data_IF_099062103494
#
_entry.id   IF_099062103494
#
_cell.length_a   1.000
_cell.length_b   1.000
_cell.length_c   1.000
_cell.angle_alpha   90.00
_cell.angle_beta   90.00
_cell.angle_gamma   90.00
#
_symmetry.space_group_name_H-M   'P 1'
#
loop_
_entity.id
_entity.type
_entity.pdbx_description
1 polymer ?
#
# COMPACT_ATOMS: atom_id res chain seq x y z
N UNK A 1 -13.26 -3.81 -18.14
CA UNK A 1 -12.16 -3.19 -17.54
C UNK A 1 -10.91 -2.85 -17.81
N UNK A 2 -10.40 -1.49 -17.69
CA UNK A 2 -8.86 -1.13 -18.75
C UNK A 2 -8.03 -0.90 -17.45
N UNK A 3 -6.77 -1.78 -17.69
CA UNK A 3 -5.73 -1.18 -16.79
C UNK A 3 -5.09 -0.17 -16.91
N UNK A 4 -4.49 0.74 -16.05
CA UNK A 4 -3.61 1.70 -16.83
C UNK A 4 -2.36 1.59 -15.75
N UNK A 5 -1.18 1.75 -16.38
CA UNK A 5 0.03 1.41 -15.47
C UNK A 5 0.92 2.84 -15.91
N UNK A 6 0.98 3.70 -14.86
CA UNK A 6 1.34 4.75 -14.58
C UNK A 6 2.80 5.42 -14.08
N UNK A 7 4.00 5.54 -14.96
CA UNK A 7 4.82 5.93 -14.28
C UNK A 7 5.55 7.49 -15.11
N UNK A 8 7.04 7.64 -15.15
CA UNK A 8 7.37 8.79 -16.34
C UNK A 8 7.01 8.95 -17.34
N UNK A 9 7.36 7.75 -17.93
CA UNK A 9 7.73 7.49 -19.45
C UNK A 9 6.59 6.17 -19.72
N UNK A 10 6.43 6.10 -20.94
CA UNK A 10 5.83 4.87 -21.57
C UNK A 10 6.79 3.62 -21.96
N UNK A 11 6.12 2.57 -21.75
CA UNK A 11 7.33 1.36 -21.83
C UNK A 11 7.64 0.74 -20.68
N UNK A 12 8.84 -0.15 -21.20
CA UNK A 12 9.52 -1.00 -19.89
C UNK A 12 9.70 -0.23 -18.73
N UNK A 13 9.74 -0.33 -17.56
CA UNK A 13 9.86 -0.01 -16.43
C UNK A 13 10.15 -0.69 -14.97
N UNK A 14 11.72 -0.42 -14.40
CA UNK A 14 11.63 -1.59 -13.14
C UNK A 14 10.80 -0.91 -12.14
N UNK A 15 10.60 -2.08 -11.23
CA UNK A 15 10.25 -1.94 -9.87
C UNK A 15 11.53 -1.69 -8.97
N UNK A 16 12.59 -2.12 -9.54
CA UNK A 16 13.89 -2.21 -8.67
C UNK A 16 14.49 -0.82 -8.00
N UNK A 17 14.22 -0.34 -6.99
CA UNK A 17 15.18 0.54 -6.43
C UNK A 17 16.26 0.58 -6.28
N UNK A 18 16.88 1.88 -6.92
CA UNK A 18 18.06 2.08 -6.98
C UNK A 18 18.73 2.15 -5.63
N UNK A 19 20.35 1.93 -4.98
CA UNK A 19 20.61 1.87 -3.73
C UNK A 19 20.16 3.22 -3.24
N UNK A 20 19.72 2.82 -1.82
CA UNK A 20 19.42 4.53 -1.09
C UNK A 20 19.45 3.88 0.68
N UNK A 21 19.19 4.61 1.23
CA UNK A 21 19.47 4.50 2.91
C UNK A 21 18.25 4.42 3.54
N UNK A 22 18.09 3.10 4.20
CA UNK A 22 16.38 3.52 5.78
C UNK A 22 16.92 4.22 6.85
N UNK A 23 17.84 5.01 6.91
CA UNK A 23 18.49 5.79 7.48
C UNK A 23 19.09 6.66 7.20
N UNK A 24 19.37 8.20 7.94
CA UNK A 24 20.34 9.52 7.08
C UNK A 24 21.82 8.43 7.89
N UNK A 25 22.05 7.71 8.64
CA UNK A 25 23.36 7.29 8.97
C UNK A 25 23.99 6.30 8.31
N UNK A 26 22.83 5.01 8.11
CA UNK A 26 22.78 4.05 7.63
C UNK A 26 23.89 3.74 6.07
N UNK A 27 24.34 2.54 6.10
CA UNK A 27 25.07 1.90 5.14
C UNK A 27 24.11 1.94 4.04
N UNK A 28 23.97 2.07 2.67
CA UNK A 28 23.03 2.29 1.80
C UNK A 28 22.66 0.57 1.69
N UNK A 29 21.35 0.13 1.27
CA UNK A 29 21.40 -1.52 0.99
C UNK A 29 21.47 -1.85 0.08
N UNK A 30 22.28 -2.34 -0.81
CA UNK A 30 22.17 -3.43 -1.59
C UNK A 30 21.09 -4.62 -1.89
N UNK A 31 20.01 -4.21 -3.12
CA UNK A 31 19.20 -5.04 -3.15
C UNK A 31 19.38 -5.51 -4.64
N UNK A 32 20.09 -5.89 -5.10
CA UNK A 32 20.40 -6.24 -6.17
C UNK A 32 20.11 -7.52 -6.76
N UNK A 33 20.54 -8.80 -5.63
CA UNK A 33 19.99 -10.09 -5.32
C UNK A 33 18.25 -10.29 -5.33
N UNK A 34 17.39 -9.01 -4.90
CA UNK A 34 15.77 -9.09 -5.09
C UNK A 34 15.31 -9.09 -6.75
N UNK A 35 14.29 -10.10 -7.01
CA UNK A 35 13.63 -10.04 -7.95
C UNK A 35 13.03 -8.30 -8.54
N UNK A 36 13.58 -7.39 -9.48
CA UNK A 36 13.35 -6.25 -10.18
C UNK A 36 12.42 -6.74 -11.16
N UNK A 37 11.05 -7.16 -10.88
CA UNK A 37 10.26 -7.04 -12.49
C UNK A 37 10.68 -5.95 -13.25
N UNK A 38 10.19 -5.51 -14.42
CA UNK A 38 9.72 -4.97 -15.10
C UNK A 38 8.32 -4.73 -15.40
N UNK A 39 7.54 -3.78 -15.19
CA UNK A 39 6.06 -3.87 -15.64
C UNK A 39 5.92 -2.92 -17.19
N UNK A 40 5.31 -2.82 -17.96
CA UNK A 40 4.70 -2.41 -19.24
C UNK A 40 4.10 -1.04 -18.97
N UNK A 41 4.53 0.52 -18.28
CA UNK A 41 3.93 1.04 -18.21
C UNK A 41 3.12 1.72 -19.76
N UNK A 42 1.63 1.78 -19.75
CA UNK A 42 0.81 2.05 -20.50
C UNK A 42 0.61 3.65 -20.62
N UNK A 43 0.90 4.35 -19.75
CA UNK A 43 0.84 5.64 -19.72
C UNK A 43 1.71 6.48 -18.41
N UNK A 44 2.13 7.81 -19.09
CA UNK A 44 2.81 8.99 -18.12
C UNK A 44 1.74 8.91 -17.18
N UNK A 45 2.28 9.58 -16.04
CA UNK A 45 1.28 11.09 -15.26
C UNK A 45 0.71 12.42 -16.07
N UNK A 46 1.52 12.82 -17.63
CA UNK A 46 0.37 13.71 -17.94
C UNK A 46 -0.64 13.16 -18.85
N UNK A 47 -0.44 11.86 -19.38
CA UNK A 47 -1.66 11.72 -20.34
C UNK A 47 -1.85 10.37 -19.82
N UNK A 48 -2.20 10.02 -18.33
CA UNK A 48 -3.52 8.94 -17.51
C UNK A 48 -4.51 9.48 -18.26
N UNK A 49 -5.20 8.42 -18.51
CA UNK A 49 -6.66 8.81 -18.78
C UNK A 49 -7.69 8.94 -17.60
N UNK A 50 -8.75 9.15 -17.65
CA UNK A 50 -9.73 9.22 -16.58
C UNK A 50 -9.75 7.72 -15.82
N UNK A 51 -9.92 7.82 -14.44
CA UNK A 51 -9.62 6.86 -13.50
C UNK A 51 -10.87 6.56 -12.66
N UNK A 52 -11.14 5.62 -12.57
CA UNK A 52 -12.62 5.17 -11.69
C UNK A 52 -11.44 4.72 -10.19
N UNK A 53 -10.49 3.81 -10.41
CA UNK A 53 -10.02 3.42 -8.92
C UNK A 53 -8.72 4.07 -9.09
N UNK A 54 -7.67 4.48 -8.34
CA UNK A 54 -6.70 4.73 -8.02
C UNK A 54 -5.84 3.91 -7.27
N UNK A 55 -4.39 2.69 -7.71
CA UNK A 55 -3.97 2.36 -6.68
C UNK A 55 -2.64 2.40 -6.76
N UNK A 56 -1.83 2.94 -5.16
CA UNK A 56 -0.84 3.38 -5.11
C UNK A 56 -0.13 2.55 -4.35
N UNK A 57 1.14 1.61 -5.55
CA UNK A 57 1.64 1.13 -4.37
C UNK A 57 2.78 1.11 -3.09
N UNK A 58 3.23 -0.12 -2.57
CA UNK A 58 4.55 -0.09 -2.42
C UNK A 58 5.80 -0.34 -2.96
N UNK A 59 6.55 -0.64 -1.59
CA UNK A 59 8.30 -0.63 -1.73
C UNK A 59 9.05 0.37 -1.83
N UNK A 60 9.92 0.22 -2.11
CA UNK A 60 11.68 1.03 -1.47
C UNK A 60 11.26 2.36 -3.06
N UNK A 61 10.69 2.18 -4.07
CA UNK A 61 11.35 3.43 -4.69
C UNK A 61 10.31 4.14 -3.96
N UNK A 62 9.43 4.35 -3.20
CA UNK A 62 8.71 5.10 -2.65
C UNK A 62 9.40 5.94 -1.49
N UNK A 63 10.56 5.42 -1.19
CA UNK A 63 11.92 6.28 0.07
C UNK A 63 12.53 6.49 -0.90
N UNK A 64 13.57 6.21 -2.21
CA UNK A 64 14.33 6.84 -2.91
C UNK A 64 13.79 8.02 -3.57
N UNK A 65 12.36 7.98 -3.75
CA UNK A 65 11.79 9.18 -4.64
C UNK A 65 11.53 10.56 -3.59
N UNK A 66 11.24 10.21 -2.01
CA UNK A 66 11.60 10.88 -1.18
C UNK A 66 12.43 11.64 -0.86
N UNK A 67 14.17 10.69 -1.13
CA UNK A 67 15.04 11.45 -0.84
C UNK A 67 15.79 12.10 -2.04
N UNK A 68 15.22 11.24 -3.26
CA UNK A 68 15.39 12.72 -4.50
C UNK A 68 14.56 14.00 -4.33
N UNK A 69 13.45 14.29 -3.34
CA UNK A 69 12.59 15.35 -3.68
C UNK A 69 11.57 14.88 -4.78
N UNK A 70 11.47 13.92 -5.43
CA UNK A 70 10.57 13.90 -6.19
C UNK A 70 9.77 13.60 -5.62
N UNK A 71 8.43 14.50 -6.39
CA UNK A 71 6.94 14.53 -5.71
C UNK A 71 6.01 13.98 -6.96
N UNK A 72 6.56 13.36 -8.11
CA UNK A 72 5.40 13.05 -9.07
C UNK A 72 4.61 12.37 -8.54
N UNK A 73 4.62 11.62 -7.65
CA UNK A 73 3.17 10.55 -7.30
C UNK A 73 2.29 11.36 -6.64
N UNK A 74 2.90 12.68 -5.40
CA UNK A 74 2.24 13.27 -4.49
C UNK A 74 1.36 13.58 -5.49
N UNK A 75 1.81 14.89 -6.42
CA UNK A 75 1.30 15.76 -7.02
C UNK A 75 0.13 14.94 -7.94
N UNK A 76 0.66 13.89 -8.59
CA UNK A 76 -0.30 13.09 -9.42
C UNK A 76 -1.51 12.54 -8.48
N UNK A 77 -1.23 12.48 -7.42
CA UNK A 77 -2.20 11.71 -6.20
C UNK A 77 -3.14 13.23 -5.96
N UNK A 78 -2.84 13.89 -5.73
CA UNK A 78 -2.86 15.65 -5.06
C UNK A 78 -3.80 16.16 -6.75
N UNK A 79 -3.40 15.69 -7.73
CA UNK A 79 -4.32 16.50 -9.15
C UNK A 79 -5.37 15.21 -9.12
N UNK A 80 -5.45 14.14 -9.05
CA UNK A 80 -6.54 12.93 -9.22
C UNK A 80 -7.28 13.06 -8.56
N UNK A 81 -7.16 12.99 -6.88
CA UNK A 81 -7.96 12.70 -5.79
C UNK A 81 -9.72 12.79 -6.04
N UNK A 82 -9.68 14.21 -6.08
CA UNK A 82 -11.35 14.53 -6.58
C UNK A 82 -11.79 13.88 -7.99
N UNK A 83 -11.31 13.28 -8.66
CA UNK A 83 -11.91 12.84 -10.01
C UNK A 83 -11.99 11.10 -9.97
N UNK A 84 -11.45 10.73 -8.85
CA UNK A 84 -11.65 8.93 -8.62
C UNK A 84 -12.56 9.00 -7.46
N UNK A 85 -13.57 7.40 -7.84
CA UNK A 85 -14.48 7.19 -7.14
C UNK A 85 -13.53 6.04 -5.63
N UNK A 86 -12.43 5.82 -6.01
CA UNK A 86 -11.61 5.12 -4.69
C UNK A 86 -10.17 5.12 -5.00
N UNK A 87 -9.49 5.70 -4.09
CA UNK A 87 -8.01 5.96 -3.82
C UNK A 87 -7.58 4.42 -2.52
N UNK A 88 -6.97 3.36 -3.13
CA UNK A 88 -5.87 2.50 -2.44
C UNK A 88 -4.61 2.62 -2.49
N UNK A 89 -4.23 2.15 -1.60
CA UNK A 89 -2.80 2.30 -1.39
C UNK A 89 -2.26 1.09 -0.50
N UNK A 90 -1.40 0.22 -0.90
CA UNK A 90 -0.30 -0.78 -0.22
C UNK A 90 0.83 -0.56 0.37
N UNK A 91 0.99 -0.78 1.36
CA UNK A 91 2.43 -0.69 2.35
C UNK A 91 3.04 0.76 2.26
N UNK A 92 3.98 1.21 1.73
CA UNK A 92 4.81 2.58 1.85
C UNK A 92 4.10 3.13 0.97
N UNK A 93 3.05 3.19 0.04
CA UNK A 93 2.61 3.41 -0.58
C UNK A 93 1.39 5.12 -0.14
N UNK A 94 1.27 4.27 1.23
CA UNK A 94 0.40 5.30 2.30
C UNK A 94 1.60 6.58 2.69
N UNK A 95 2.53 6.30 2.03
CA UNK A 95 3.77 7.86 2.25
C UNK A 95 3.10 8.59 1.26
N UNK A 96 3.31 8.19 -0.01
CA UNK A 96 2.94 9.38 -1.10
C UNK A 96 1.09 9.60 -1.27
N UNK A 97 0.70 9.24 0.07
CA UNK A 97 -0.84 9.60 0.02
C UNK A 97 -0.96 10.56 1.17
N UNK A 98 0.10 10.25 2.40
CA UNK A 98 -0.05 10.96 3.73
C UNK A 98 0.86 12.33 2.95
N UNK A 99 1.91 12.51 2.34
CA UNK A 99 2.82 13.61 1.49
C UNK A 99 1.62 14.65 0.78
N UNK A 100 0.88 14.34 -0.18
CA UNK A 100 -0.05 14.55 -0.87
C UNK A 100 -1.02 15.27 -0.32
N UNK A 101 -1.27 14.89 1.15
CA UNK A 101 -2.56 15.80 2.32
C UNK A 101 -3.51 15.12 1.99
N UNK A 102 -3.86 14.41 1.28
CA UNK A 102 -5.29 13.49 0.74
C UNK A 102 -5.86 12.58 2.41
N UNK A 103 -4.69 11.94 2.90
CA UNK A 103 -4.89 11.71 4.52
C UNK A 103 -5.22 12.16 5.53
N UNK A 104 -5.11 13.94 5.51
CA UNK A 104 -5.48 14.84 6.39
C UNK A 104 -6.47 14.96 7.11
N UNK A 105 -6.70 14.22 8.43
CA UNK A 105 -8.02 14.43 9.12
C UNK A 105 -8.70 12.82 9.04
N UNK A 106 -8.07 12.10 8.38
CA UNK A 106 -8.52 10.45 8.13
C UNK A 106 -7.81 9.64 8.38
N UNK A 107 -8.32 8.40 8.67
CA UNK A 107 -7.77 7.57 9.25
C UNK A 107 -7.04 5.99 8.59
N UNK A 108 -5.78 5.70 8.81
CA UNK A 108 -4.83 5.40 7.40
C UNK A 108 -3.94 3.76 8.11
N UNK A 109 -3.49 2.92 7.42
CA UNK A 109 -2.62 1.98 8.43
C UNK A 109 -1.17 2.47 7.20
N UNK A 110 -0.42 1.76 7.07
CA UNK A 110 0.95 1.16 6.23
C UNK A 110 2.03 0.05 7.04
N UNK A 111 2.32 -0.68 5.94
CA UNK A 111 2.82 -1.37 6.42
C UNK A 111 4.03 -1.67 7.78
N UNK A 112 4.14 -2.43 8.80
CA UNK A 112 4.55 -2.33 10.27
C UNK A 112 5.60 -2.54 10.29
N UNK A 113 6.84 -2.77 9.10
CA UNK A 113 8.63 -2.55 8.94
C UNK A 113 8.52 -1.54 8.62
N UNK A 114 8.07 -0.60 7.90
CA UNK A 114 8.35 1.14 7.11
C UNK A 114 7.60 1.85 8.02
N UNK A 115 6.69 1.52 9.46
CA UNK A 115 5.99 2.30 10.11
C UNK A 115 6.43 4.04 10.50
N UNK A 116 7.64 3.57 10.87
CA UNK A 116 8.38 4.99 12.07
C UNK A 116 8.57 6.18 10.71
N UNK A 117 9.13 5.15 9.19
CA UNK A 117 9.11 6.28 8.78
C UNK A 117 8.31 6.59 7.04
N UNK A 118 7.11 6.01 7.50
CA UNK A 118 6.28 6.81 7.05
C UNK A 118 4.70 7.78 7.80
N UNK A 119 5.03 7.02 9.34
CA UNK A 119 3.93 8.04 9.96
C UNK A 119 4.59 9.42 9.85
N UNK A 120 5.37 9.87 9.73
CA UNK A 120 5.73 11.00 9.96
C UNK A 120 5.65 12.07 8.91
N UNK A 121 5.03 11.14 7.74
CA UNK A 121 5.15 12.10 6.72
C UNK A 121 3.86 12.59 6.25
N UNK A 122 2.90 12.29 7.23
CA UNK A 122 1.79 13.33 6.96
C UNK A 122 1.80 14.05 9.16
N UNK A 123 0.79 15.49 8.37
CA UNK A 123 1.14 15.97 9.68
C UNK A 123 -0.99 16.11 10.19
N UNK A 124 -1.68 15.27 10.08
CA UNK A 124 -2.98 15.31 10.62
C UNK A 124 -3.52 13.85 10.28
N UNK A 125 -2.84 12.87 10.48
CA UNK A 125 -3.63 11.56 10.16
C UNK A 125 -3.59 10.50 10.83
N UNK A 126 -4.55 10.21 11.11
CA UNK A 126 -5.30 9.09 12.73
C UNK A 126 -4.46 8.08 12.25
N UNK A 127 -3.00 7.30 12.38
CA UNK A 127 -2.27 5.97 11.96
C UNK A 127 -3.59 4.90 12.70
N UNK A 128 -3.62 3.58 12.63
CA UNK A 128 -4.15 2.53 13.21
C UNK A 128 -3.29 1.31 13.50
N UNK A 129 -2.34 1.58 14.42
CA UNK A 129 -1.05 0.44 14.40
C UNK A 129 -1.51 -0.66 14.10
N UNK A 130 -2.17 -1.44 14.48
CA UNK A 130 -2.94 -3.12 14.64
C UNK A 130 -4.13 -3.48 12.76
N UNK A 131 -4.19 -2.43 12.52
CA UNK A 131 -5.29 -2.41 11.36
C UNK A 131 -4.31 -3.33 10.28
N UNK A 132 -4.91 -4.09 9.58
CA UNK A 132 -4.54 -4.86 8.63
C UNK A 132 -4.57 -3.96 7.21
N UNK A 133 -6.31 -3.75 7.07
CA UNK A 133 -6.27 -2.51 6.08
C UNK A 133 -7.12 -1.53 6.61
N UNK A 134 -7.42 0.07 6.31
CA UNK A 134 -8.05 0.59 6.83
C UNK A 134 -8.80 1.19 5.82
N UNK A 135 -10.24 1.51 5.48
CA UNK A 135 -11.71 1.91 5.33
C UNK A 135 -11.70 3.28 5.29
N UNK A 136 -11.51 4.72 4.80
CA UNK A 136 -12.20 5.84 5.81
C UNK A 136 -12.86 6.55 4.38
N UNK A 137 -13.89 6.45 4.00
CA UNK A 137 -14.95 6.82 3.22
C UNK A 137 -14.44 5.93 1.41
N UNK A 138 -13.64 7.02 0.77
CA UNK A 138 -13.32 6.56 -0.56
C UNK A 138 -12.06 5.82 -0.25
N UNK A 139 -10.92 6.32 0.67
CA UNK A 139 -9.97 6.27 0.59
C UNK A 139 -9.33 4.24 0.93
N UNK A 140 -9.00 3.39 0.79
CA UNK A 140 -8.28 2.11 1.44
C UNK A 140 -6.85 2.21 1.78
N UNK A 141 -6.58 1.71 2.80
CA UNK A 141 -4.72 2.08 3.04
C UNK A 141 -4.60 0.76 3.46
N UNK A 142 -3.62 -0.45 2.96
CA UNK A 142 -3.21 -1.20 3.63
C UNK A 142 -2.12 -1.55 4.15
N UNK A 143 -1.75 -2.60 5.05
CA UNK A 143 -0.20 -2.74 5.71
C UNK A 143 0.27 -3.41 4.68
N UNK A 144 1.24 -4.76 5.32
CA UNK A 144 1.86 -5.46 4.11
C UNK A 144 1.20 -5.84 2.92
N UNK A 145 1.74 -6.89 1.77
CA UNK A 145 1.88 -7.65 1.16
C UNK A 145 0.72 -8.93 0.74
N UNK A 146 0.67 -9.43 2.45
CA UNK A 146 -0.93 -10.43 2.36
C UNK A 146 -1.98 -9.42 3.16
N UNK A 147 -1.71 -8.38 3.92
CA UNK A 147 -2.64 -7.58 3.82
C UNK A 147 -3.24 -6.90 3.23
N UNK A 148 -2.46 -6.74 1.56
CA UNK A 148 -3.03 -5.59 0.63
C UNK A 148 -3.99 -6.80 -0.41
N UNK A 149 -3.74 -8.04 -0.08
CA UNK A 149 -4.25 -9.24 -1.22
C UNK A 149 -5.80 -9.61 -0.23
N UNK A 150 -5.60 -9.53 1.05
CA UNK A 150 -6.48 -9.23 2.55
C UNK A 150 -7.87 -7.95 2.08
N UNK A 151 -7.41 -6.81 1.24
CA UNK A 151 -7.37 -5.62 1.57
C UNK A 151 -8.26 -5.78 -0.28
N UNK A 152 -7.44 -6.06 -1.35
CA UNK A 152 -8.14 -6.31 -2.37
C UNK A 152 -9.19 -7.06 -2.39
N UNK A 153 -9.33 -8.30 -1.82
CA UNK A 153 -10.76 -9.06 -1.00
C UNK A 153 -11.73 -7.98 -1.08
N UNK A 154 -11.25 -7.77 0.54
CA UNK A 154 -12.35 -7.01 0.81
C UNK A 154 -12.84 -5.86 -0.22
N UNK A 155 -11.94 -5.73 -0.55
CA UNK A 155 -12.46 -4.12 -1.81
C UNK A 155 -13.10 -4.60 -2.80
N UNK A 156 -13.33 -5.87 -3.51
CA UNK A 156 -14.03 -6.28 -4.88
C UNK A 156 -15.78 -6.73 -3.68
N UNK A 157 -15.67 -7.45 -2.66
CA UNK A 157 -16.52 -7.70 -1.60
C UNK A 157 -17.42 -5.84 -1.74
N UNK A 158 -16.69 -5.43 -1.08
CA UNK A 158 -17.48 -3.88 -1.25
C UNK A 158 -17.98 -3.40 -2.04
N UNK A 159 -17.49 -3.58 -3.77
CA UNK A 159 -17.83 -3.19 -4.69
C UNK A 159 -19.32 -4.10 -5.32
N UNK A 160 -19.39 -5.42 -5.09
CA UNK A 160 -19.85 -6.37 -6.22
C UNK A 160 -20.94 -6.92 -5.09
N UNK A 161 -20.67 -7.03 -3.66
CA UNK A 161 -21.38 -7.87 -2.58
C UNK A 161 -20.54 -8.67 -2.14
N UNK A 162 -20.70 -9.60 -0.47
CA UNK A 162 -20.04 -10.58 -0.57
C UNK A 162 -20.42 -12.02 -0.69
N UNK A 163 -21.49 -12.04 -1.27
CA UNK A 163 -22.13 -13.24 -2.03
C UNK A 163 -22.16 -13.28 -3.77
N UNK A 164 -21.40 -12.40 -3.82
CA UNK A 164 -21.37 -12.06 -5.54
C UNK A 164 -20.54 -13.68 -6.02
N UNK A 165 -21.17 -14.00 -6.93
CA UNK A 165 -20.68 -15.58 -7.56
C UNK A 165 -19.12 -15.36 -8.26
N UNK A 166 -19.27 -14.41 -8.83
CA UNK A 166 -17.96 -14.20 -9.75
C UNK A 166 -16.39 -13.59 -9.14
N UNK A 167 -16.66 -13.21 -7.65
CA UNK A 167 -15.73 -13.13 -6.60
C UNK A 167 -15.76 -14.93 -5.76
N UNK A 168 -16.62 -15.01 -5.46
CA UNK A 168 -16.54 -16.80 -5.47
C UNK A 168 -15.52 -17.82 -6.13
N UNK A 169 -15.78 -17.50 -7.36
CA UNK A 169 -15.21 -18.37 -8.50
C UNK A 169 -13.96 -17.89 -8.12
N UNK A 170 -13.40 -16.60 -8.58
CA UNK A 170 -12.18 -15.79 -8.50
C UNK A 170 -11.28 -16.59 -7.16
N UNK A 171 -11.93 -16.34 -6.39
CA UNK A 171 -11.11 -16.62 -5.05
C UNK A 171 -10.75 -18.16 -4.56
N UNK A 172 -11.81 -19.28 -5.53
CA UNK A 172 -11.43 -20.35 -5.47
C UNK A 172 -10.50 -20.65 -6.90
N UNK A 173 -11.28 -20.53 -7.81
CA UNK A 173 -10.21 -20.20 -8.75
C UNK A 173 -8.38 -19.85 -8.41
N UNK A 174 -8.10 -18.74 -8.16
CA UNK A 174 -6.44 -18.66 -7.98
C UNK A 174 -6.49 -19.45 -6.60
N UNK A 175 -7.44 -19.84 -5.73
CA UNK A 175 -7.06 -20.50 -4.30
C UNK A 175 -6.37 -20.26 -3.53
N UNK A 176 -7.21 -18.78 -3.52
CA UNK A 176 -6.85 -17.72 -2.29
C UNK A 176 -7.40 -17.98 -1.40
N UNK A 177 -7.49 -18.24 0.37
CA UNK A 177 -8.53 -18.24 1.01
C UNK A 177 -7.96 -16.67 2.27
N UNK A 178 -8.51 -15.22 2.36
CA UNK A 178 -8.58 -14.07 2.23
C UNK A 178 -8.26 -14.35 4.20
N UNK A 179 -7.71 -13.44 5.05
CA UNK A 179 -7.74 -12.77 6.31
C UNK A 179 -9.24 -11.85 6.35
N UNK A 180 -10.18 -11.89 6.80
CA UNK A 180 -11.52 -10.83 6.72
C UNK A 180 -11.18 -10.13 7.67
N UNK A 181 -10.65 -10.06 8.91
CA UNK A 181 -10.68 -9.25 9.83
C UNK A 181 -10.09 -7.87 9.62
N UNK A 182 -10.20 -6.46 9.83
CA UNK A 182 -9.34 -5.31 9.25
C UNK A 182 -8.34 -5.17 10.36
N UNK A 183 -8.96 -5.23 11.32
CA UNK A 183 -8.29 -4.46 12.58
C UNK A 183 -7.17 -5.44 13.38
N UNK A 184 -6.88 -7.17 12.64
CA UNK A 184 -5.72 -7.35 12.99
C UNK A 184 -4.68 -7.47 12.04
N UNK A 185 -3.16 -7.34 12.52
CA UNK A 185 -1.82 -7.32 12.26
C UNK A 185 -0.72 -7.56 12.89
N UNK A 186 -0.84 -9.22 13.02
CA UNK A 186 0.18 -9.61 13.62
C UNK A 186 1.55 -9.00 13.89
N UNK A 187 2.07 -8.53 12.74
CA UNK A 187 3.21 -8.16 12.48
C UNK A 187 3.33 -6.67 13.30
N UNK A 188 2.47 -5.88 13.78
CA UNK A 188 2.39 -5.15 14.52
C UNK A 188 3.00 -4.87 15.83
N UNK A 189 2.65 -6.82 16.47
CA UNK A 189 3.23 -6.53 17.54
C UNK A 189 4.89 -7.29 17.07
N UNK A 190 5.23 -8.13 16.21
CA UNK A 190 6.85 -8.22 15.68
C UNK A 190 7.24 -6.84 15.79
N UNK A 191 6.45 -5.56 14.89
CA UNK A 191 7.72 -4.75 15.23
C UNK A 191 7.62 -3.84 16.19
N UNK A 192 6.99 -4.00 17.36
CA UNK A 192 6.46 -3.18 18.67
C UNK A 192 5.83 -2.17 18.32
N UNK A 193 5.23 -1.80 17.40
CA UNK A 193 4.50 -0.34 16.61
C UNK A 193 3.65 -0.21 18.04
N UNK A 194 3.70 1.02 18.13
CA UNK A 194 3.46 2.31 19.28
C UNK A 194 1.70 2.31 19.11
N UNK A 195 1.06 1.73 20.22
CA UNK A 195 -0.41 2.22 20.03
C UNK A 195 -0.98 0.78 19.27
N UNK A 196 -0.01 -0.33 19.08
CA UNK A 196 -0.63 -1.58 18.42
C UNK A 196 -1.14 -2.59 20.07
N UNK A 197 -2.24 -3.58 20.02
CA UNK A 197 -2.44 -4.16 20.79
C UNK A 197 -1.76 -5.40 21.42
N UNK A 198 -1.08 -5.24 21.77
CA UNK A 198 0.21 -6.53 22.36
C UNK A 198 -0.54 -7.77 22.79
N UNK A 199 -1.13 -7.89 23.15
CA UNK A 199 -2.18 -8.80 24.05
C UNK A 199 -3.10 -9.92 22.54
N UNK A 200 -2.77 -9.51 21.29
CA UNK A 200 -3.17 -10.09 20.52
C UNK A 200 -3.06 -11.24 20.52
N UNK A 201 -3.82 -12.53 20.00
CA UNK A 201 -3.30 -14.19 19.59
C UNK A 201 -2.42 -13.67 18.28
N UNK A 202 -1.47 -14.41 18.09
CA UNK A 202 -0.92 -15.31 17.04
C UNK A 202 -1.16 -16.30 16.73
N UNK A 203 -2.17 -17.24 17.15
CA UNK A 203 -2.38 -18.61 17.00
C UNK A 203 -3.19 -18.50 15.78
N UNK A 204 -4.14 -17.88 15.15
CA UNK A 204 -4.75 -17.60 13.67
C UNK A 204 -3.61 -17.68 12.30
N UNK A 205 -2.39 -17.34 13.15
CA UNK A 205 -1.34 -17.83 11.88
C UNK A 205 -0.28 -18.59 12.51
N UNK A 206 0.22 -19.48 11.26
CA UNK A 206 1.47 -20.10 11.62
C UNK A 206 2.28 -18.79 12.17
N UNK A 207 2.82 -18.75 13.64
CA UNK A 207 3.38 -18.23 14.24
C UNK A 207 4.62 -16.77 12.86
N UNK A 208 4.75 -15.94 12.83
CA UNK A 208 6.12 -14.92 12.54
C UNK A 208 6.86 -15.83 12.59
N UNK A 209 7.42 -16.27 11.25
CA UNK A 209 8.54 -17.23 10.98
C UNK A 209 10.05 -16.79 12.41
N UNK A 210 10.10 -17.71 13.48
CA UNK A 210 10.87 -17.30 14.12
C UNK A 210 10.59 -17.04 15.35
N UNK A 211 9.08 -16.70 15.76
CA UNK A 211 8.88 -16.21 17.01
C UNK A 211 8.25 -17.35 17.70
#
# INVERSE_FOLDING_TARGET
MTLAVIAHEIGPVSSGGPPHRMSEDGPPMDLGYLMQPTVMATHTFRNAPALDVLLIPGGIGNVALAQANDTSVEDFVRLRFDQVDYLLSVCTGAMSLAKAGVLDGRRATTNKSAWASVVGSGTNVTWVPSARWVQDGKIWTSSGVSSGMDMAYAFLAHLYGSDDQGLFNTMNGIEYAPHTDPHWDPFSVVYKIPGADMNRSLEDCVKPVGF
#
